data_IF_662666240082
#
_entry.id   IF_662666240082
#
_cell.length_a   1.000
_cell.length_b   1.000
_cell.length_c   1.000
_cell.angle_alpha   90.00
_cell.angle_beta   90.00
_cell.angle_gamma   90.00
#
_symmetry.space_group_name_H-M   'P 1'
#
loop_
_entity.id
_entity.type
_entity.pdbx_description
1 polymer ?
#
# COMPACT_ATOMS: atom_id res chain seq x y z
N UNK A 1 -1.87 7.59 -9.77
CA UNK A 1 -1.84 8.56 -9.26
C UNK A 1 -1.33 8.63 -7.47
N UNK A 2 -0.15 8.47 -6.82
CA UNK A 2 0.37 8.50 -5.61
C UNK A 2 0.30 10.01 -4.78
N UNK A 3 -0.75 10.70 -4.16
CA UNK A 3 -0.66 12.07 -3.46
C UNK A 3 0.46 11.37 -2.47
N UNK A 4 1.20 13.02 -2.14
CA UNK A 4 2.33 12.91 -1.51
C UNK A 4 1.80 13.12 0.39
N UNK A 5 0.86 13.85 0.36
CA UNK A 5 0.30 14.54 1.17
C UNK A 5 -0.14 13.70 2.86
N UNK A 6 0.02 13.59 3.52
CA UNK A 6 -0.23 13.09 4.91
C UNK A 6 -1.21 13.19 5.66
N UNK A 7 -2.06 12.81 5.87
CA UNK A 7 -3.28 13.41 6.65
C UNK A 7 -2.88 12.83 8.48
N UNK A 8 -2.85 13.93 8.82
CA UNK A 8 -3.07 14.02 10.27
C UNK A 8 -4.34 13.27 11.20
N UNK A 9 -4.58 13.46 10.51
CA UNK A 9 -6.13 12.89 11.01
C UNK A 9 -7.10 11.96 9.82
N UNK A 10 -7.12 10.77 10.33
CA UNK A 10 -7.86 9.67 9.30
C UNK A 10 -8.97 9.65 9.26
N UNK A 11 -9.27 10.08 10.31
CA UNK A 11 -11.06 10.28 10.53
C UNK A 11 -12.11 11.61 10.12
N UNK A 12 -11.00 12.35 9.62
CA UNK A 12 -11.34 13.90 8.62
C UNK A 12 -11.61 13.06 7.24
N UNK A 13 -11.76 11.65 7.22
CA UNK A 13 -11.50 11.28 5.71
C UNK A 13 -10.61 11.79 4.76
N UNK A 14 -10.69 11.35 3.29
CA UNK A 14 -10.20 11.81 2.07
C UNK A 14 -10.36 13.20 1.82
N UNK A 15 -8.84 14.12 1.40
CA UNK A 15 -10.15 15.64 1.24
C UNK A 15 -10.63 15.19 -0.40
N UNK A 16 -11.62 16.58 -0.75
CA UNK A 16 -11.88 16.04 -2.25
C UNK A 16 -11.02 15.99 -3.37
N UNK A 17 -11.57 15.62 -4.35
CA UNK A 17 -10.73 15.51 -5.13
C UNK A 17 -10.61 16.91 -6.00
N UNK A 18 -9.30 17.39 -6.09
CA UNK A 18 -8.71 18.80 -6.71
C UNK A 18 -8.68 18.75 -8.16
N UNK A 19 -9.33 19.80 -9.18
CA UNK A 19 -9.18 20.06 -10.51
C UNK A 19 -7.66 19.76 -11.27
N UNK A 20 -6.90 20.30 -10.21
CA UNK A 20 -5.30 19.97 -10.29
C UNK A 20 -4.86 18.56 -10.78
N UNK A 21 -5.36 17.65 -9.36
CA UNK A 21 -5.24 16.21 -9.59
C UNK A 21 -5.81 15.51 -11.04
N UNK A 22 -6.92 15.97 -11.12
CA UNK A 22 -7.52 15.32 -12.41
C UNK A 22 -6.64 15.82 -14.19
N UNK A 23 -6.15 17.63 -13.90
CA UNK A 23 -5.57 17.62 -14.83
C UNK A 23 -4.04 17.01 -15.09
N UNK A 24 -3.42 16.25 -13.99
CA UNK A 24 -1.70 16.06 -13.83
C UNK A 24 -1.98 14.27 -14.70
N UNK A 25 -3.34 13.82 -14.08
CA UNK A 25 -3.58 12.89 -14.48
C UNK A 25 -3.98 12.28 -15.96
N UNK A 26 -4.67 13.26 -16.21
CA UNK A 26 -5.31 13.61 -18.22
C UNK A 26 -3.73 13.82 -18.64
N UNK A 27 -2.72 14.75 -17.81
CA UNK A 27 -1.50 14.93 -18.81
C UNK A 27 -0.75 13.70 -18.92
N UNK A 28 -0.30 12.64 -17.83
CA UNK A 28 0.28 11.79 -17.80
C UNK A 28 -0.28 10.40 -18.94
N UNK A 29 -1.63 10.53 -19.14
CA UNK A 29 -2.18 9.61 -20.29
C UNK A 29 -2.02 10.38 -21.63
N UNK A 30 -2.07 11.44 -21.68
CA UNK A 30 -1.93 11.85 -23.09
C UNK A 30 -0.83 11.35 -24.08
N UNK A 31 0.14 11.04 -22.78
CA UNK A 31 2.30 10.71 -23.49
C UNK A 31 1.82 8.97 -24.06
N UNK A 32 0.72 8.33 -23.10
CA UNK A 32 0.69 7.09 -23.15
C UNK A 32 -0.39 6.51 -24.20
N UNK A 33 -1.82 6.92 -23.52
CA UNK A 33 -2.81 6.32 -24.39
C UNK A 33 -3.56 7.39 -24.63
N UNK A 34 -3.09 8.33 -25.62
CA UNK A 34 -4.19 9.98 -25.94
C UNK A 34 -5.79 8.91 -26.25
N UNK A 35 -6.29 8.43 -26.71
CA UNK A 35 -7.79 8.20 -26.95
C UNK A 35 -8.39 7.72 -25.19
N UNK A 36 -7.20 7.79 -24.24
CA UNK A 36 -7.81 7.60 -23.04
C UNK A 36 -7.92 9.16 -22.06
N UNK A 37 -7.36 10.25 -22.74
CA UNK A 37 -7.20 11.07 -22.16
C UNK A 37 -8.76 12.27 -22.42
N UNK A 38 -9.64 11.96 -22.79
CA UNK A 38 -10.72 12.54 -22.46
C UNK A 38 -11.37 12.95 -20.70
N UNK A 39 -12.96 13.39 -20.95
CA UNK A 39 -13.12 14.10 -19.95
C UNK A 39 -13.42 12.91 -19.06
N UNK A 40 -12.98 13.18 -17.57
CA UNK A 40 -13.14 11.96 -16.45
C UNK A 40 -14.55 11.76 -16.02
N UNK A 41 -15.17 10.73 -16.19
CA UNK A 41 -16.33 10.11 -15.71
C UNK A 41 -16.80 10.51 -14.18
N UNK A 42 -16.15 10.06 -13.59
CA UNK A 42 -16.13 10.19 -12.10
C UNK A 42 -14.46 10.43 -11.35
N UNK A 43 -13.94 10.97 -10.32
CA UNK A 43 -12.77 10.66 -9.46
C UNK A 43 -12.90 10.81 -8.46
N UNK A 44 -12.55 9.97 -7.51
CA UNK A 44 -12.46 9.76 -6.00
C UNK A 44 -11.36 9.82 -5.77
N UNK A 45 -10.93 10.75 -4.26
CA UNK A 45 -9.67 10.33 -3.00
C UNK A 45 -9.81 9.25 -2.56
N UNK A 46 -8.75 8.57 -2.10
CA UNK A 46 -8.64 7.68 -0.99
C UNK A 46 -7.24 7.84 -0.47
N UNK A 47 -7.50 7.32 0.79
CA UNK A 47 -6.84 6.83 1.86
C UNK A 47 -5.69 5.91 1.80
N UNK A 48 -4.29 6.12 2.08
CA UNK A 48 -3.26 4.46 1.35
C UNK A 48 -2.82 4.55 3.36
N UNK A 49 -2.53 3.11 3.95
CA UNK A 49 -1.75 2.85 5.06
C UNK A 49 -0.51 3.15 4.65
N UNK A 50 0.61 3.86 5.07
CA UNK A 50 1.52 4.09 4.80
C UNK A 50 2.66 3.45 5.81
N UNK A 51 3.83 2.40 5.36
CA UNK A 51 4.72 2.41 6.36
C UNK A 51 5.72 3.21 6.11
N UNK A 52 6.63 3.45 7.85
CA UNK A 52 7.41 4.92 7.44
C UNK A 52 8.35 4.68 6.24
N UNK A 53 9.09 3.60 5.81
CA UNK A 53 9.68 3.67 4.83
C UNK A 53 9.26 3.21 3.13
N UNK A 54 7.99 3.37 3.45
CA UNK A 54 6.98 2.88 2.56
C UNK A 54 6.71 1.40 1.55
N UNK A 55 7.82 0.69 2.56
CA UNK A 55 7.61 -1.02 2.16
C UNK A 55 6.48 -1.61 3.04
N UNK A 56 5.68 -3.00 2.28
CA UNK A 56 4.97 -3.67 3.21
C UNK A 56 5.72 -4.44 4.87
N UNK A 57 4.28 -4.36 5.36
CA UNK A 57 4.71 -5.06 6.09
C UNK A 57 4.03 -6.12 6.38
N UNK A 58 5.19 -7.38 6.38
CA UNK A 58 4.63 -8.96 6.16
C UNK A 58 4.84 -9.82 7.11
N UNK A 59 4.58 -10.42 7.87
CA UNK A 59 5.02 -11.68 8.62
C UNK A 59 4.39 -11.49 10.19
N UNK A 60 4.46 -11.88 11.18
CA UNK A 60 4.06 -12.55 12.21
C UNK A 60 4.43 -11.43 13.35
N UNK A 61 2.84 -11.40 14.28
CA UNK A 61 3.19 -10.19 15.47
C UNK A 61 3.66 -10.60 16.65
N UNK A 62 4.99 -9.96 16.96
CA UNK A 62 5.40 -10.19 18.39
C UNK A 62 4.60 -10.72 19.07
N UNK A 63 4.67 -11.45 20.14
CA UNK A 63 3.66 -11.89 21.09
C UNK A 63 2.25 -12.83 20.44
N UNK A 64 2.10 -12.52 19.52
CA UNK A 64 0.84 -13.75 18.58
C UNK A 64 1.26 -14.80 17.75
N UNK A 65 2.18 -15.45 18.30
CA UNK A 65 2.48 -16.48 17.25
C UNK A 65 1.66 -17.13 16.52
N UNK A 66 0.34 -17.08 16.35
CA UNK A 66 -0.73 -17.87 15.06
C UNK A 66 -1.41 -16.77 14.43
N UNK A 67 -0.92 -15.60 14.70
CA UNK A 67 -1.09 -14.28 13.88
C UNK A 67 -0.11 -13.71 12.43
N UNK A 68 -0.47 -13.74 11.39
CA UNK A 68 0.13 -13.65 10.48
C UNK A 68 -0.67 -12.12 9.93
N UNK A 69 -0.15 -11.22 9.32
CA UNK A 69 -0.59 -9.80 8.71
C UNK A 69 0.04 -9.55 7.41
N UNK A 70 -0.18 -8.93 6.80
CA UNK A 70 -0.21 -8.03 5.40
C UNK A 70 -0.38 -6.86 5.99
N UNK A 71 0.15 -5.46 5.77
CA UNK A 71 -0.39 -4.25 6.25
C UNK A 71 0.51 -3.00 5.69
N UNK A 72 0.45 -1.98 5.69
CA UNK A 72 1.34 -0.81 5.48
C UNK A 72 1.16 -0.83 3.76
N UNK A 73 0.17 -1.19 3.33
CA UNK A 73 0.76 -1.91 1.98
C UNK A 73 0.58 -0.51 0.38
N UNK A 74 0.91 0.57 1.40
CA UNK A 74 0.95 2.24 0.65
C UNK A 74 0.59 2.08 -0.37
N UNK A 75 -0.30 1.88 -1.14
CA UNK A 75 -1.29 1.82 -2.40
C UNK A 75 -0.93 1.26 -3.69
N UNK A 76 -0.22 0.06 -3.27
CA UNK A 76 0.37 -1.54 -4.12
C UNK A 76 -0.45 -2.47 -3.92
N UNK A 77 -0.65 -2.69 -2.28
CA UNK A 77 -0.87 -4.00 -2.10
C UNK A 77 -1.78 -4.78 -3.02
N UNK A 78 -2.53 -4.17 -4.05
CA UNK A 78 -3.86 -5.18 -4.96
C UNK A 78 -3.00 -5.92 -5.61
N UNK A 79 -2.37 -5.48 -6.50
CA UNK A 79 -1.17 -6.29 -7.55
C UNK A 79 -0.59 -7.18 -7.16
N UNK A 80 -0.56 -7.54 -5.58
CA UNK A 80 0.27 -8.09 -5.02
C UNK A 80 -0.23 -8.84 -4.04
N UNK A 81 -1.65 -8.70 -4.31
CA UNK A 81 -2.65 -9.67 -2.93
C UNK A 81 -2.22 -11.19 -2.89
N UNK A 82 -2.28 -11.86 -4.37
CA UNK A 82 -2.07 -13.20 -4.26
C UNK A 82 -0.41 -13.74 -4.33
N UNK A 83 0.18 -13.42 -4.29
CA UNK A 83 1.81 -13.29 -3.62
C UNK A 83 1.86 -13.34 -2.18
N UNK A 84 1.22 -12.22 -1.82
CA UNK A 84 0.91 -11.79 -0.32
C UNK A 84 0.09 -12.89 0.52
N UNK A 85 -0.99 -13.27 -0.27
CA UNK A 85 -1.77 -14.41 0.43
C UNK A 85 -0.87 -15.87 0.21
N UNK A 86 0.00 -16.30 -0.77
CA UNK A 86 0.40 -17.22 -0.44
C UNK A 86 1.45 -17.13 0.83
N UNK A 87 2.23 -16.02 0.91
CA UNK A 87 3.08 -16.19 1.60
C UNK A 87 2.94 -16.02 3.19
N UNK A 88 1.03 -15.48 2.95
CA UNK A 88 0.47 -16.09 4.67
C UNK A 88 0.12 -17.09 5.15
N UNK A 89 -0.42 -17.66 3.91
CA UNK A 89 -0.54 -19.03 3.90
C UNK A 89 0.59 -20.15 4.45
N UNK A 90 1.88 -19.79 3.78
CA UNK A 90 2.99 -20.46 3.93
C UNK A 90 3.57 -20.43 5.67
N UNK A 91 3.33 -18.64 5.73
CA UNK A 91 3.32 -19.13 7.17
C UNK A 91 2.79 -19.64 8.35
N UNK A 92 1.38 -19.73 7.71
CA UNK A 92 0.45 -20.05 9.04
C UNK A 92 0.54 -21.57 8.85
N UNK A 93 0.94 -22.42 7.26
CA UNK A 93 1.36 -23.61 7.71
C UNK A 93 2.37 -24.55 8.18
N UNK A 94 3.14 -23.42 7.75
CA UNK A 94 4.95 -23.73 7.80
C UNK A 94 5.70 -23.34 8.44
N UNK A 95 5.09 -22.13 9.29
CA UNK A 95 6.04 -21.01 9.53
C UNK A 95 7.33 -20.34 8.79
N UNK A 96 7.10 -20.55 7.63
CA UNK A 96 8.35 -20.00 6.71
C UNK A 96 7.26 -20.26 5.73
N UNK A 97 8.08 -19.35 4.54
CA UNK A 97 7.81 -19.08 2.95
C UNK A 97 8.81 -18.99 2.06
N UNK A 98 9.25 -19.59 1.01
CA UNK A 98 10.20 -19.21 0.02
C UNK A 98 10.13 -18.20 -0.68
N UNK A 99 9.35 -17.21 -0.62
CA UNK A 99 9.05 -16.08 -1.18
C UNK A 99 10.00 -15.45 -0.39
N UNK A 100 10.86 -14.38 -1.30
CA UNK A 100 11.56 -13.22 -0.77
C UNK A 100 10.70 -12.23 -0.13
N UNK A 101 10.48 -12.43 1.03
CA UNK A 101 9.52 -11.45 1.94
C UNK A 101 9.86 -10.85 3.24
N UNK A 102 11.84 -11.27 3.28
CA UNK A 102 12.59 -11.37 4.67
C UNK A 102 12.01 -9.88 4.91
N UNK A 103 12.84 -8.70 3.85
CA UNK A 103 13.14 -7.19 4.54
C UNK A 103 11.75 -6.90 4.37
N UNK A 104 10.48 -7.51 4.72
CA UNK A 104 9.00 -6.96 4.91
C UNK A 104 8.64 -7.34 6.27
N UNK A 105 9.54 -7.92 6.92
CA UNK A 105 9.35 -8.38 8.07
C UNK A 105 9.40 -6.81 9.33
N UNK A 106 8.15 -6.96 9.65
CA UNK A 106 7.64 -5.99 11.21
C UNK A 106 8.87 -5.87 12.09
N UNK A 107 9.78 -6.49 12.06
CA UNK A 107 10.92 -6.66 13.23
C UNK A 107 12.11 -5.41 12.89
N UNK A 108 11.61 -5.58 11.52
CA UNK A 108 12.76 -3.89 10.78
C UNK A 108 12.86 -2.84 11.71
N UNK A 109 11.58 -2.48 12.18
CA UNK A 109 11.29 -1.38 13.06
C UNK A 109 11.04 -1.66 14.68
N UNK A 110 11.67 -2.48 15.21
CA UNK A 110 11.86 -3.05 16.35
C UNK A 110 13.30 -3.10 16.87
N UNK A 111 13.75 -2.38 16.08
CA UNK A 111 15.98 -2.46 16.48
C UNK A 111 15.70 -0.77 16.63
N UNK A 112 14.82 -0.08 16.65
CA UNK A 112 14.95 1.36 16.99
C UNK A 112 14.29 1.54 17.98
N UNK A 113 14.48 0.88 19.28
CA UNK A 113 13.82 1.49 20.37
C UNK A 113 15.01 2.94 21.17
N UNK A 114 14.78 3.97 21.49
CA UNK A 114 15.70 4.37 21.86
C UNK A 114 16.37 5.02 23.16
#
# INVERSE_FOLDING_TARGET
FHGSDIVADPDLGAAPVATSDVARLLEGYRSIAPGLAGSPVAAATCLYTMSPDGHFLVGTRRGLRRTHFAAGLSGHGFKLAPALGDALVDLALRGRTDLPIGFLSPARFTDAEP
#
